data_IF_693297528198
#
_entry.id   IF_693297528198
#
_cell.length_a   1.000
_cell.length_b   1.000
_cell.length_c   1.000
_cell.angle_alpha   90.00
_cell.angle_beta   90.00
_cell.angle_gamma   90.00
#
_symmetry.space_group_name_H-M   'P 1'
#
loop_
_entity.id
_entity.type
_entity.pdbx_description
1 polymer ?
#
# COMPACT_ATOMS: atom_id res chain seq x y z
N UNK A 1 20.18 42.22 -35.13
CA UNK A 1 19.15 43.01 -35.10
C UNK A 1 17.82 42.37 -34.06
N UNK A 2 17.84 43.21 -33.15
CA UNK A 2 17.04 44.41 -32.59
C UNK A 2 17.95 44.76 -31.24
N UNK A 3 18.79 45.82 -31.17
CA UNK A 3 18.87 46.85 -30.08
C UNK A 3 18.16 47.07 -29.31
N UNK A 4 18.94 46.72 -28.26
CA UNK A 4 18.39 47.45 -26.86
C UNK A 4 18.72 48.58 -26.59
N UNK A 5 17.55 49.34 -26.08
CA UNK A 5 17.37 50.59 -25.67
C UNK A 5 17.54 50.31 -24.46
N UNK A 6 17.79 50.75 -23.13
CA UNK A 6 17.46 51.27 -22.08
C UNK A 6 16.84 52.37 -21.42
N UNK A 7 16.03 52.63 -21.21
CA UNK A 7 15.04 53.88 -20.70
C UNK A 7 15.00 53.71 -19.19
N UNK A 8 15.77 54.34 -18.62
CA UNK A 8 16.19 54.98 -17.04
C UNK A 8 14.91 56.01 -17.12
N UNK A 9 14.33 55.58 -15.80
CA UNK A 9 13.46 57.05 -15.35
C UNK A 9 13.04 56.73 -13.51
N UNK A 10 12.98 57.73 -13.33
CA UNK A 10 13.22 57.64 -11.95
C UNK A 10 12.14 57.47 -10.38
N UNK A 11 11.97 57.10 -9.70
CA UNK A 11 11.05 57.20 -8.24
C UNK A 11 10.23 56.39 -7.97
N UNK A 12 10.19 55.55 -7.49
CA UNK A 12 9.16 54.91 -6.14
C UNK A 12 9.39 53.88 -5.93
N UNK A 13 10.25 53.52 -4.68
CA UNK A 13 10.60 52.27 -3.35
C UNK A 13 9.30 52.75 -3.09
N UNK A 14 8.70 51.60 -2.94
CA UNK A 14 7.86 51.41 -1.38
C UNK A 14 8.28 49.98 -1.04
N UNK A 15 9.01 49.57 -0.31
CA UNK A 15 9.33 48.57 0.94
C UNK A 15 7.77 47.46 0.94
N UNK A 16 8.28 47.04 -0.55
CA UNK A 16 7.15 44.92 -0.07
C UNK A 16 7.72 44.58 1.00
N UNK A 17 8.00 44.62 2.26
CA UNK A 17 7.79 43.28 3.43
C UNK A 17 8.27 42.86 3.30
N UNK A 18 9.66 42.13 3.45
CA UNK A 18 10.25 40.72 3.94
C UNK A 18 9.12 40.83 4.94
N UNK A 19 7.83 39.39 4.16
CA UNK A 19 7.64 38.29 4.75
C UNK A 19 8.31 37.44 5.39
N UNK A 20 9.59 38.02 6.41
CA UNK A 20 9.51 37.14 7.49
C UNK A 20 8.90 36.81 7.85
N UNK A 21 8.59 34.95 7.27
CA UNK A 21 7.95 33.97 7.74
C UNK A 21 8.89 33.62 8.72
N UNK A 22 8.51 34.46 10.33
CA UNK A 22 8.73 33.63 11.57
C UNK A 22 7.98 32.60 11.45
N UNK A 23 8.89 31.62 10.91
CA UNK A 23 8.79 30.17 10.83
C UNK A 23 9.33 29.78 12.58
N UNK A 24 8.75 29.62 13.87
CA UNK A 24 8.82 29.94 15.10
C UNK A 24 9.60 28.94 14.80
N UNK A 25 11.32 29.03 15.16
CA UNK A 25 12.24 28.30 15.21
C UNK A 25 12.80 28.10 16.65
N UNK A 26 11.04 27.50 17.23
CA UNK A 26 11.46 26.31 18.53
C UNK A 26 11.00 25.17 17.45
N UNK A 27 12.32 24.69 17.11
CA UNK A 27 12.33 23.25 17.41
C UNK A 27 13.54 22.87 18.62
N UNK A 28 12.29 23.20 19.41
CA UNK A 28 12.59 22.54 20.55
C UNK A 28 12.38 21.20 20.10
N UNK A 29 13.66 20.17 20.25
CA UNK A 29 13.33 18.66 20.95
C UNK A 29 12.06 19.01 21.54
N UNK A 30 11.72 18.97 22.26
CA UNK A 30 11.04 18.57 23.15
C UNK A 30 9.96 17.81 23.05
N UNK A 31 10.17 16.61 23.95
CA UNK A 31 9.56 15.82 23.48
C UNK A 31 7.45 16.46 23.97
N UNK A 32 6.69 15.77 23.09
CA UNK A 32 5.72 16.75 23.48
C UNK A 32 5.08 15.94 24.66
N UNK A 33 4.47 16.73 25.84
CA UNK A 33 4.10 15.88 27.12
C UNK A 33 3.58 14.76 26.94
N UNK A 34 3.57 13.80 27.57
CA UNK A 34 3.39 12.13 27.60
C UNK A 34 1.71 12.27 27.64
N UNK A 35 1.36 11.67 26.07
CA UNK A 35 0.21 12.16 25.91
C UNK A 35 -0.30 12.60 25.33
N UNK A 36 0.24 12.79 23.93
CA UNK A 36 -0.35 13.47 22.56
C UNK A 36 -0.15 12.32 21.55
N UNK A 37 -0.53 11.44 21.72
CA UNK A 37 -0.10 10.45 19.90
C UNK A 37 -1.34 10.96 19.42
N UNK A 38 -0.52 11.29 18.09
CA UNK A 38 -1.22 12.02 16.79
C UNK A 38 -0.89 10.20 15.80
N UNK A 39 -2.60 9.49 15.85
CA UNK A 39 -2.88 8.45 14.94
C UNK A 39 -3.55 9.18 13.33
N UNK A 40 -3.33 8.08 12.44
CA UNK A 40 -3.38 8.53 11.07
C UNK A 40 -4.17 7.55 10.53
N UNK A 41 -4.83 6.91 10.22
CA UNK A 41 -5.50 5.62 9.33
C UNK A 41 -5.60 6.13 7.59
N UNK A 42 -4.70 5.31 7.25
CA UNK A 42 -4.55 4.97 5.55
C UNK A 42 -5.51 3.82 5.59
N UNK A 43 -6.10 4.02 4.10
CA UNK A 43 -6.68 2.27 3.35
C UNK A 43 -6.36 2.48 1.83
N UNK A 44 -5.77 1.80 1.13
CA UNK A 44 -4.94 1.29 0.58
C UNK A 44 -6.54 0.50 -0.54
N UNK A 45 -7.12 0.43 -1.59
CA UNK A 45 -8.02 -0.18 -2.52
C UNK A 45 -7.31 -0.65 -3.71
N UNK A 46 -6.99 -1.67 -4.42
CA UNK A 46 -6.92 -2.15 -5.82
C UNK A 46 -8.01 -2.74 -6.38
N UNK A 47 -7.70 -3.00 -7.62
CA UNK A 47 -8.88 -3.61 -8.38
C UNK A 47 -9.25 -4.62 -7.84
N UNK A 48 -10.75 -5.18 -8.99
CA UNK A 48 -11.04 -6.59 -8.90
C UNK A 48 -10.02 -7.59 -8.74
N UNK A 49 -8.71 -7.38 -9.45
CA UNK A 49 -7.51 -8.31 -9.44
C UNK A 49 -6.51 -8.41 -8.29
N UNK A 50 -5.84 -9.50 -7.86
CA UNK A 50 -4.56 -9.54 -7.42
C UNK A 50 -3.40 -9.94 -8.23
N UNK A 51 -1.98 -9.35 -7.61
CA UNK A 51 -1.15 -9.69 -8.10
C UNK A 51 -0.57 -11.22 -7.10
N UNK A 52 -0.02 -12.13 -7.33
CA UNK A 52 0.60 -13.83 -7.31
C UNK A 52 0.87 -13.67 -5.98
N UNK A 53 2.13 -12.15 -5.77
CA UNK A 53 2.41 -12.13 -4.64
C UNK A 53 1.90 -11.84 -3.57
N UNK A 54 0.41 -11.07 -3.53
CA UNK A 54 -0.63 -10.94 -3.02
C UNK A 54 -1.56 -12.25 -2.07
N UNK A 55 -1.09 -13.03 -2.52
CA UNK A 55 -2.64 -14.14 -2.64
C UNK A 55 -1.15 -14.98 -1.33
N UNK A 56 -1.73 -16.33 -0.88
CA UNK A 56 -0.82 -17.36 -0.31
C UNK A 56 -2.24 -18.88 -0.60
N UNK A 57 -1.28 -19.85 -0.44
CA UNK A 57 -1.66 -21.21 -0.50
C UNK A 57 -0.53 -22.06 0.73
N UNK A 58 -1.72 -23.13 1.22
CA UNK A 58 -0.71 -23.35 2.14
C UNK A 58 -0.47 -25.39 1.46
N UNK A 59 -0.44 -25.19 0.55
CA UNK A 59 0.08 -26.30 -0.43
C UNK A 59 1.42 -26.29 -1.10
N UNK A 60 2.45 -27.46 -0.69
CA UNK A 60 3.67 -26.89 -1.04
C UNK A 60 4.05 -27.35 -2.75
N UNK A 61 3.09 -27.80 -3.31
CA UNK A 61 3.38 -28.38 -4.41
C UNK A 61 3.05 -27.01 -5.73
N UNK A 62 1.99 -26.19 -5.02
CA UNK A 62 1.53 -25.00 -5.40
C UNK A 62 2.57 -24.13 -5.32
N UNK A 63 3.25 -23.89 -4.55
CA UNK A 63 4.39 -22.66 -4.73
C UNK A 63 5.63 -23.37 -5.23
N UNK A 64 5.84 -24.49 -5.06
CA UNK A 64 6.58 -24.87 -6.32
C UNK A 64 6.32 -24.96 -7.35
N UNK A 65 5.17 -24.45 -7.91
CA UNK A 65 5.22 -24.17 -9.27
C UNK A 65 4.88 -22.91 -10.10
N UNK A 66 3.83 -21.75 -8.82
CA UNK A 66 3.52 -20.57 -9.24
C UNK A 66 5.16 -19.43 -8.17
N UNK A 67 5.81 -18.73 -9.40
CA UNK A 67 6.74 -17.81 -8.27
C UNK A 67 6.12 -17.14 -7.54
N UNK A 68 6.27 -16.90 -6.90
CA UNK A 68 6.08 -15.91 -6.08
C UNK A 68 4.65 -15.62 -4.87
N UNK A 69 4.34 -16.90 -5.08
CA UNK A 69 3.01 -17.04 -4.12
C UNK A 69 3.73 -17.06 -2.66
N UNK A 70 3.07 -17.03 -1.67
CA UNK A 70 3.28 -17.02 -0.31
C UNK A 70 2.95 -18.27 0.10
N UNK A 71 4.10 -18.94 0.70
CA UNK A 71 3.54 -20.40 1.58
C UNK A 71 2.55 -20.25 2.83
N UNK A 72 2.56 -19.45 3.51
CA UNK A 72 1.10 -18.98 4.43
C UNK A 72 0.90 -17.50 4.31
N UNK A 73 -0.35 -17.30 5.50
CA UNK A 73 -1.40 -15.98 5.45
C UNK A 73 -0.17 -15.24 6.32
N UNK A 74 0.44 -15.67 7.35
CA UNK A 74 1.35 -15.07 8.20
C UNK A 74 2.46 -14.37 7.33
N UNK A 75 3.56 -15.30 6.11
CA UNK A 75 4.52 -14.27 5.94
C UNK A 75 3.63 -13.19 4.56
N UNK A 76 2.72 -13.23 3.78
CA UNK A 76 2.27 -11.90 3.13
C UNK A 76 2.08 -10.88 3.93
N UNK A 77 1.39 -11.42 5.36
CA UNK A 77 1.21 -10.06 6.13
C UNK A 77 2.29 -9.47 7.01
N UNK A 78 3.58 -10.25 7.12
CA UNK A 78 4.85 -9.56 7.26
C UNK A 78 5.27 -9.21 5.95
N UNK A 79 5.03 -9.26 4.55
CA UNK A 79 5.48 -8.63 3.66
C UNK A 79 4.71 -7.45 3.35
N UNK A 80 3.61 -7.22 3.57
CA UNK A 80 2.20 -5.84 3.26
C UNK A 80 2.81 -5.32 4.78
N UNK A 81 3.24 -5.32 6.03
CA UNK A 81 3.64 -4.90 7.46
C UNK A 81 5.10 -4.44 6.40
N UNK A 82 6.19 -4.68 6.35
CA UNK A 82 7.26 -4.23 5.97
C UNK A 82 7.49 -3.48 5.03
N UNK A 83 6.33 -4.16 3.80
CA UNK A 83 6.81 -2.83 2.06
C UNK A 83 5.95 -1.54 2.59
N UNK A 84 4.85 -1.39 3.31
CA UNK A 84 4.33 -0.24 3.79
C UNK A 84 5.48 0.36 5.12
N UNK A 85 5.73 -0.30 6.04
CA UNK A 85 7.13 0.46 6.88
C UNK A 85 7.90 1.28 5.85
N UNK A 86 8.62 0.30 5.03
CA UNK A 86 9.88 1.10 4.31
C UNK A 86 9.52 2.25 3.35
N UNK A 87 8.00 1.78 2.81
CA UNK A 87 7.15 2.79 2.08
C UNK A 87 7.32 4.42 2.95
N UNK A 88 6.69 4.26 3.67
CA UNK A 88 6.42 5.33 5.02
C UNK A 88 7.41 5.88 5.08
N UNK A 89 8.39 5.11 5.44
CA UNK A 89 9.74 5.50 5.85
C UNK A 89 10.39 6.28 4.81
N UNK A 90 11.16 5.98 3.70
CA UNK A 90 11.39 6.71 2.69
C UNK A 90 10.67 7.59 2.32
N UNK A 91 9.30 8.19 2.04
CA UNK A 91 8.35 9.17 1.61
C UNK A 91 8.72 10.43 2.97
N UNK A 92 8.62 9.53 4.39
CA UNK A 92 8.74 10.71 5.56
C UNK A 92 10.27 11.18 5.49
N UNK A 93 11.30 10.54 4.89
CA UNK A 93 12.83 10.84 4.64
C UNK A 93 12.55 11.99 3.10
N UNK A 94 11.86 11.90 2.49
CA UNK A 94 11.84 12.79 1.23
C UNK A 94 11.10 14.09 2.29
N UNK A 95 10.27 13.94 2.36
CA UNK A 95 9.61 15.25 2.80
C UNK A 95 10.18 15.93 3.76
N UNK A 96 10.35 15.69 4.69
CA UNK A 96 11.35 15.73 5.56
C UNK A 96 12.42 16.48 5.41
N UNK A 97 13.00 16.07 4.30
CA UNK A 97 14.19 16.92 3.64
C UNK A 97 13.66 18.35 2.87
N UNK A 98 12.75 18.12 2.08
CA UNK A 98 11.93 18.95 1.45
C UNK A 98 11.45 20.18 2.44
N UNK A 99 11.04 20.18 3.52
CA UNK A 99 10.89 20.66 4.84
C UNK A 99 11.98 21.51 5.37
N UNK A 100 12.86 21.06 5.09
CA UNK A 100 14.33 21.58 5.43
C UNK A 100 14.77 20.65 7.13
N UNK A 101 14.22 19.74 7.19
CA UNK A 101 14.21 19.00 8.47
C UNK A 101 15.86 18.36 8.16
N UNK A 102 16.71 19.24 9.42
CA UNK A 102 17.95 18.00 9.53
C UNK A 102 17.91 16.49 10.14
N UNK A 103 18.86 15.85 8.90
CA UNK A 103 18.71 14.39 9.21
C UNK A 103 18.45 14.05 10.72
N UNK A 104 19.25 14.91 11.64
CA UNK A 104 18.80 13.75 13.56
C UNK A 104 17.08 14.08 13.64
N UNK A 105 16.87 14.91 13.26
CA UNK A 105 15.10 15.13 13.24
C UNK A 105 14.58 14.26 12.43
N UNK A 106 15.10 13.59 11.19
CA UNK A 106 14.34 13.09 10.90
C UNK A 106 14.56 11.62 11.35
N UNK A 107 15.94 11.21 11.81
CA UNK A 107 15.99 10.21 12.40
C UNK A 107 15.24 10.08 13.48
N UNK A 108 14.64 10.62 14.40
CA UNK A 108 14.62 10.81 15.69
C UNK A 108 12.78 10.67 15.35
N UNK A 109 12.40 11.70 14.13
CA UNK A 109 10.73 11.24 13.45
C UNK A 109 10.57 9.74 13.19
N UNK A 110 10.91 9.10 12.38
CA UNK A 110 11.31 7.49 11.86
C UNK A 110 11.36 7.29 13.25
N UNK A 111 12.27 7.26 14.24
CA UNK A 111 12.15 6.37 15.53
C UNK A 111 10.93 5.89 16.28
N UNK A 112 10.26 7.48 16.32
CA UNK A 112 8.69 7.04 16.79
C UNK A 112 7.80 6.85 16.17
N UNK A 113 7.87 6.64 15.03
CA UNK A 113 6.87 5.98 13.99
C UNK A 113 6.12 4.90 14.33
N UNK A 114 5.24 4.45 14.42
CA UNK A 114 4.31 3.29 14.51
C UNK A 114 3.60 3.05 13.00
N UNK A 115 4.18 2.00 12.90
CA UNK A 115 3.11 1.67 11.21
C UNK A 115 2.12 0.12 11.70
N UNK A 116 1.45 0.18 12.08
CA UNK A 116 0.30 -1.50 12.30
C UNK A 116 -0.48 -0.76 10.87
N UNK A 117 -0.19 -2.28 10.34
CA UNK A 117 -1.05 -2.68 9.09
C UNK A 117 -2.54 -3.56 9.35
N UNK A 118 -2.96 -3.34 8.75
CA UNK A 118 -3.86 -4.75 8.62
C UNK A 118 -4.42 -5.12 7.14
N UNK A 119 -3.88 -6.40 6.94
CA UNK A 119 -4.33 -7.36 5.58
C UNK A 119 -4.88 -8.37 5.64
N UNK A 120 -5.90 -8.45 4.45
CA UNK A 120 -6.43 -10.45 5.03
C UNK A 120 -6.16 -10.62 3.39
N UNK A 121 -5.04 -11.68 3.50
CA UNK A 121 -5.08 -12.15 2.09
C UNK A 121 -5.72 -12.98 1.64
N UNK A 122 -5.77 -13.30 0.27
CA UNK A 122 -6.74 -14.26 -0.31
C UNK A 122 -6.05 -15.93 0.03
N UNK A 123 -7.10 -16.74 0.51
CA UNK A 123 -5.97 -18.57 0.54
C UNK A 123 -6.61 -18.80 -0.99
N UNK A 124 -5.32 -19.04 -2.03
CA UNK A 124 -5.81 -19.39 -2.94
C UNK A 124 -5.62 -20.92 -3.34
N UNK A 125 -6.44 -21.90 -2.98
CA UNK A 125 -5.96 -23.42 -3.17
C UNK A 125 -5.85 -23.65 -4.87
N UNK A 126 -5.15 -24.28 -5.75
CA UNK A 126 -5.67 -24.67 -7.23
C UNK A 126 -5.73 -25.78 -6.86
N UNK A 127 -7.18 -26.26 -8.37
CA UNK A 127 -7.29 -27.53 -8.28
C UNK A 127 -6.63 -28.14 -8.98
N UNK A 128 -5.61 -28.96 -8.11
CA UNK A 128 -4.89 -30.52 -8.15
C UNK A 128 -6.27 -31.21 -9.53
N UNK A 129 -5.22 -31.52 -10.07
CA UNK A 129 -6.00 -32.98 -11.37
C UNK A 129 -6.81 -33.77 -10.17
N UNK A 130 -7.69 -34.43 -10.47
CA UNK A 130 -8.13 -35.06 -9.13
C UNK A 130 -7.61 -36.40 -9.38
N UNK A 131 -6.72 -36.86 -7.88
CA UNK A 131 -6.26 -37.98 -7.11
C UNK A 131 -7.31 -38.98 -7.32
N UNK A 132 -7.17 -40.09 -7.21
CA UNK A 132 -8.11 -41.18 -6.91
C UNK A 132 -7.85 -41.24 -5.69
N UNK A 133 -8.78 -41.64 -4.26
CA UNK A 133 -9.96 -41.08 -3.96
C UNK A 133 -10.48 -39.66 -4.12
N UNK A 134 -11.78 -39.48 -4.53
CA UNK A 134 -12.53 -38.60 -4.97
C UNK A 134 -12.51 -37.48 -3.59
N UNK A 135 -11.66 -36.42 -4.06
CA UNK A 135 -11.42 -35.06 -2.40
C UNK A 135 -12.46 -34.38 -2.76
N UNK A 136 -13.01 -33.75 -1.72
CA UNK A 136 -13.87 -32.58 -2.06
C UNK A 136 -13.06 -31.30 -2.62
N UNK A 137 -13.51 -31.15 -3.77
CA UNK A 137 -13.37 -29.62 -4.44
C UNK A 137 -13.52 -28.51 -3.30
N UNK A 138 -12.01 -27.49 -2.95
CA UNK A 138 -12.05 -26.44 -2.32
C UNK A 138 -12.08 -25.76 -3.35
N UNK A 139 -12.69 -24.52 -2.95
CA UNK A 139 -12.40 -23.17 -3.78
C UNK A 139 -10.89 -22.86 -4.16
N UNK A 140 -10.71 -22.46 -5.40
CA UNK A 140 -9.82 -21.73 -6.02
C UNK A 140 -9.59 -21.05 -6.82
N UNK A 141 -8.46 -20.46 -7.22
CA UNK A 141 -8.01 -19.23 -7.48
C UNK A 141 -7.48 -19.40 -9.04
N UNK A 142 -8.17 -18.12 -9.94
CA UNK A 142 -8.06 -18.52 -11.29
C UNK A 142 -6.89 -17.20 -11.18
N UNK A 143 -5.77 -17.53 -12.11
CA UNK A 143 -4.44 -17.62 -12.18
C UNK A 143 -4.36 -17.08 -13.63
N UNK A 144 -4.29 -15.98 -14.30
CA UNK A 144 -3.82 -15.67 -16.12
C UNK A 144 -2.70 -14.68 -15.65
N UNK A 145 -1.50 -15.45 -16.00
CA UNK A 145 -0.25 -14.43 -15.90
C UNK A 145 0.19 -14.76 -14.79
N UNK A 146 0.93 -14.07 -13.80
CA UNK A 146 1.05 -13.23 -12.67
C UNK A 146 0.26 -12.39 -11.96
N UNK A 147 -1.29 -12.72 -12.31
CA UNK A 147 -2.63 -12.15 -11.76
C UNK A 147 -3.37 -12.97 -11.46
N UNK A 148 -4.33 -13.23 -10.00
CA UNK A 148 -5.16 -13.91 -9.43
C UNK A 148 -6.80 -12.63 -10.22
N UNK A 149 -7.24 -13.32 -11.12
CA UNK A 149 -8.49 -12.51 -11.94
C UNK A 149 -10.06 -12.89 -11.22
N UNK A 150 -10.06 -13.51 -10.34
CA UNK A 150 -11.14 -14.48 -9.78
C UNK A 150 -11.32 -15.92 -9.06
N UNK A 151 -12.14 -16.04 -7.91
CA UNK A 151 -12.15 -17.30 -7.60
C UNK A 151 -13.39 -18.40 -7.87
N UNK A 152 -13.26 -19.72 -8.13
CA UNK A 152 -13.72 -20.42 -8.59
C UNK A 152 -14.00 -21.25 -7.53
N UNK A 153 -15.34 -20.95 -7.28
CA UNK A 153 -16.11 -21.77 -6.06
C UNK A 153 -16.08 -23.65 -6.32
N UNK A 154 -15.90 -23.91 -5.08
CA UNK A 154 -16.68 -25.32 -4.84
C UNK A 154 -17.75 -25.33 -5.04
N UNK A 155 -17.74 -26.33 -6.22
CA UNK A 155 -18.94 -27.16 -6.70
C UNK A 155 -19.45 -28.03 -5.45
N UNK A 156 -20.81 -27.79 -5.27
CA UNK A 156 -21.46 -29.16 -4.56
C UNK A 156 -21.86 -30.10 -5.82
N UNK A 157 -21.09 -31.59 -5.82
CA UNK A 157 -21.27 -32.26 -6.75
C UNK A 157 -20.18 -32.46 -8.27
N UNK A 158 -18.83 -31.88 -7.98
CA UNK A 158 -17.89 -32.25 -8.62
C UNK A 158 -17.30 -33.72 -8.79
N UNK A 159 -17.26 -34.49 -8.07
CA UNK A 159 -17.27 -35.83 -7.10
C UNK A 159 -17.98 -36.69 -7.91
N UNK A 160 -19.22 -36.81 -8.80
CA UNK A 160 -19.59 -37.90 -9.32
C UNK A 160 -18.52 -38.46 -10.35
N UNK A 161 -18.22 -39.51 -10.20
CA UNK A 161 -17.77 -40.10 -11.18
C UNK A 161 -18.12 -40.23 -12.65
N UNK A 162 -17.53 -39.74 -13.97
CA UNK A 162 -17.98 -40.39 -15.24
C UNK A 162 -18.60 -38.58 -16.00
N UNK A 163 -18.58 -37.62 -15.00
CA UNK A 163 -19.05 -36.35 -16.08
C UNK A 163 -17.58 -35.97 -16.10
N UNK A 164 -16.81 -36.02 -17.14
CA UNK A 164 -15.79 -35.54 -17.60
C UNK A 164 -15.24 -34.36 -18.16
N UNK A 165 -16.22 -33.78 -17.46
CA UNK A 165 -15.99 -31.90 -17.88
C UNK A 165 -14.66 -31.56 -16.84
N UNK A 166 -13.90 -30.71 -17.67
CA UNK A 166 -12.58 -30.70 -17.20
C UNK A 166 -12.83 -29.37 -16.26
N UNK A 167 -12.67 -29.06 -15.05
CA UNK A 167 -13.09 -28.43 -13.75
C UNK A 167 -12.61 -27.02 -14.04
N UNK A 168 -11.61 -26.94 -14.81
CA UNK A 168 -11.16 -25.55 -15.57
C UNK A 168 -12.45 -24.83 -16.73
N UNK A 169 -12.95 -25.63 -17.36
CA UNK A 169 -14.00 -25.01 -18.30
C UNK A 169 -14.94 -24.60 -17.93
N UNK A 170 -15.48 -25.42 -16.64
CA UNK A 170 -16.84 -24.56 -15.79
C UNK A 170 -16.06 -23.33 -15.09
N UNK A 171 -15.56 -23.90 -14.34
CA UNK A 171 -14.65 -22.33 -13.26
C UNK A 171 -15.01 -21.05 -14.44
N UNK A 172 -14.95 -20.93 -15.58
CA UNK A 172 -14.72 -19.67 -16.23
C UNK A 172 -16.02 -19.11 -16.56
N UNK A 173 -17.13 -19.82 -16.52
CA UNK A 173 -18.65 -18.94 -16.46
C UNK A 173 -19.04 -18.68 -15.20
N UNK A 174 -18.56 -19.44 -14.14
CA UNK A 174 -18.93 -19.34 -12.63
C UNK A 174 -18.13 -18.65 -12.00
N UNK A 175 -17.08 -17.67 -12.08
CA UNK A 175 -16.17 -17.18 -11.79
C UNK A 175 -17.06 -16.13 -10.82
N UNK A 176 -16.11 -16.30 -9.66
CA UNK A 176 -16.85 -15.26 -8.44
C UNK A 176 -15.60 -13.62 -8.06
N UNK A 177 -16.32 -13.11 -8.59
CA UNK A 177 -15.43 -11.70 -8.08
C UNK A 177 -14.38 -11.56 -6.52
N UNK A 178 -13.50 -11.51 -6.77
CA UNK A 178 -12.70 -11.30 -5.41
C UNK A 178 -13.32 -9.80 -4.28
N UNK A 179 -13.80 -10.89 -3.16
CA UNK A 179 -13.72 -9.58 -1.85
C UNK A 179 -12.91 -8.26 -1.92
N UNK A 180 -13.42 -7.33 -1.61
CA UNK A 180 -13.03 -6.21 -1.17
C UNK A 180 -12.03 -6.52 -0.52
N UNK A 181 -12.18 -7.24 0.65
CA UNK A 181 -11.49 -6.84 2.15
C UNK A 181 -10.15 -7.96 1.62
N UNK A 182 -9.87 -8.34 0.47
CA UNK A 182 -8.41 -8.96 0.05
C UNK A 182 -7.84 -8.30 -1.26
N UNK A 183 -8.22 -6.88 -1.11
CA UNK A 183 -8.07 -5.94 -2.45
C UNK A 183 -7.89 -4.84 -1.19
N UNK A 184 -7.88 -4.81 0.12
CA UNK A 184 -7.72 -3.64 1.15
C UNK A 184 -6.31 -3.65 1.64
N UNK A 185 -5.28 -3.04 1.50
CA UNK A 185 -4.31 -2.99 2.75
C UNK A 185 -4.51 -1.83 3.98
N UNK A 186 -5.18 -1.91 4.94
CA UNK A 186 -5.73 -0.50 5.87
C UNK A 186 -4.74 -0.62 6.97
N UNK A 187 -3.97 0.86 7.69
CA UNK A 187 -3.43 0.73 8.36
C UNK A 187 -3.18 2.40 9.42
N UNK A 188 -2.23 2.26 10.41
CA UNK A 188 -2.60 3.12 11.34
C UNK A 188 -1.13 3.66 11.27
N UNK A 189 -0.79 4.88 11.09
CA UNK A 189 0.51 5.85 11.63
C UNK A 189 0.34 6.38 12.68
N UNK A 190 1.19 6.47 13.44
CA UNK A 190 1.08 6.72 15.07
C UNK A 190 2.43 7.37 15.27
N UNK A 191 2.48 8.21 15.35
CA UNK A 191 3.97 9.61 16.06
C UNK A 191 3.47 9.96 17.06
N UNK A 192 4.74 10.55 17.89
CA UNK A 192 4.56 10.99 19.28
C UNK A 192 5.37 12.43 18.60
N UNK A 193 6.17 12.84 17.82
CA UNK A 193 6.76 13.77 17.07
C UNK A 193 5.68 15.20 16.99
N UNK A 194 5.77 16.14 17.61
CA UNK A 194 5.42 17.50 17.58
C UNK A 194 5.64 17.91 15.96
N UNK A 195 6.27 17.90 15.14
CA UNK A 195 6.55 18.51 13.70
C UNK A 195 5.63 17.68 12.97
N UNK A 196 5.65 16.38 12.94
CA UNK A 196 4.48 15.68 12.27
C UNK A 196 2.92 15.85 12.96
N UNK A 197 3.10 15.51 14.01
CA UNK A 197 1.92 16.27 14.63
C UNK A 197 1.32 17.29 14.08
N UNK A 198 1.71 18.10 13.95
CA UNK A 198 1.26 19.74 13.28
C UNK A 198 1.31 19.83 11.92
N UNK A 199 1.73 18.77 10.89
CA UNK A 199 1.94 18.59 9.79
C UNK A 199 0.14 18.80 8.86
N UNK A 200 -0.13 19.67 8.18
CA UNK A 200 -1.19 20.07 8.15
C UNK A 200 -2.45 18.81 6.87
N UNK A 201 -3.19 18.87 6.79
CA UNK A 201 -3.67 17.27 5.99
C UNK A 201 -3.37 17.33 4.66
N UNK A 202 -2.68 18.83 3.98
CA UNK A 202 -2.23 18.27 2.38
C UNK A 202 -0.89 18.08 2.17
N UNK A 203 -0.06 17.95 3.50
CA UNK A 203 1.40 17.63 3.54
C UNK A 203 1.00 15.92 4.33
N UNK A 204 0.07 15.45 5.04
CA UNK A 204 0.05 14.59 4.86
C UNK A 204 -0.42 13.47 3.91
N UNK A 205 -1.54 13.92 3.11
CA UNK A 205 -2.14 13.52 1.55
C UNK A 205 -0.59 13.42 1.01
N UNK A 206 0.14 14.54 0.37
CA UNK A 206 1.49 13.99 -0.09
C UNK A 206 2.08 12.72 -0.03
N UNK A 207 2.41 13.10 1.28
CA UNK A 207 3.19 11.31 2.10
C UNK A 207 1.93 10.32 1.42
N UNK A 208 1.13 9.88 1.56
CA UNK A 208 0.16 8.91 1.44
C UNK A 208 0.19 8.92 -0.27
N UNK A 209 0.07 9.80 -1.05
CA UNK A 209 0.27 9.73 -2.40
C UNK A 209 1.40 9.28 -3.24
N UNK A 210 2.58 9.62 -2.29
CA UNK A 210 4.09 9.55 -2.72
C UNK A 210 4.53 7.63 -2.26
N UNK A 211 3.88 7.48 -1.04
CA UNK A 211 3.61 6.45 -0.66
C UNK A 211 3.09 5.54 -1.95
N UNK A 212 1.64 5.47 -2.07
CA UNK A 212 0.89 4.79 -3.21
C UNK A 212 1.51 4.59 -4.03
N UNK A 213 2.29 5.80 -4.88
CA UNK A 213 3.01 5.25 -6.21
C UNK A 213 4.26 4.72 -5.79
N UNK A 214 4.94 4.22 -4.61
CA UNK A 214 6.17 4.05 -4.35
C UNK A 214 5.67 2.19 -4.25
N UNK A 215 4.08 2.18 -4.06
CA UNK A 215 3.12 0.85 -3.59
C UNK A 215 3.02 0.21 -4.94
N UNK A 216 2.49 1.13 -6.02
CA UNK A 216 2.63 0.86 -7.10
C UNK A 216 4.06 0.23 -8.38
N UNK A 217 5.20 1.46 -8.24
CA UNK A 217 5.96 1.09 -8.54
C UNK A 217 6.70 -0.48 -8.26
N UNK A 218 6.51 -1.22 -6.84
CA UNK A 218 6.69 -2.34 -6.09
C UNK A 218 5.42 -3.58 -6.54
N UNK A 219 6.36 -4.40 -5.89
CA UNK A 219 6.13 -5.92 -5.94
C UNK A 219 4.54 -6.33 -6.08
N UNK A 220 3.29 -4.81 -5.83
CA UNK A 220 2.22 -4.88 -5.99
C UNK A 220 1.28 -4.65 -7.13
N UNK A 221 2.78 -4.05 -7.75
CA UNK A 221 2.55 -3.42 -9.38
C UNK A 221 1.52 -2.46 -9.27
N UNK A 222 0.90 -2.28 -10.62
CA UNK A 222 -0.07 -1.55 -11.42
C UNK A 222 -1.52 -2.02 -10.54
N UNK A 223 -1.37 -3.01 -9.62
CA UNK A 223 -2.76 -3.24 -9.00
C UNK A 223 -3.27 -2.66 -7.99
N UNK A 224 -2.77 -1.72 -7.57
CA UNK A 224 -3.48 -0.81 -6.35
C UNK A 224 -3.77 0.24 -6.99
N UNK A 225 -5.00 0.86 -6.87
CA UNK A 225 -5.39 1.70 -8.00
C UNK A 225 -5.62 3.14 -6.98
N UNK A 226 -6.33 3.30 -5.64
CA UNK A 226 -6.87 4.05 -4.95
C UNK A 226 -6.26 4.10 -3.35
N UNK A 227 -5.51 5.12 -3.15
CA UNK A 227 -5.94 4.94 -1.71
C UNK A 227 -6.25 6.56 -1.23
N UNK A 228 -6.87 5.89 0.04
CA UNK A 228 -7.46 7.15 0.66
C UNK A 228 -7.11 7.03 2.60
N UNK A 229 -7.21 8.27 2.65
CA UNK A 229 -5.98 8.95 3.61
C UNK A 229 -7.15 9.27 4.69
N UNK A 230 -7.55 8.99 5.95
CA UNK A 230 -8.68 9.48 6.50
C UNK A 230 -7.76 10.26 7.96
N UNK A 231 -7.71 11.38 7.86
CA UNK A 231 -7.19 12.07 9.11
C UNK A 231 -8.27 12.04 10.07
N UNK A 232 -8.41 11.23 11.27
CA UNK A 232 -9.22 11.24 11.90
C UNK A 232 -8.25 12.40 13.13
#
# INVERSE_FOLDING_TARGET
MIVLTNKAGPSSVPFMILLLVSIPTVFGCGVIPGGQTNTRTFTASGPSNLPVIAVYTNDNQISAVIPGIATSKGAIQALAQRFAMHTVIDVLEIEGRRALLPDFAISNILGQLQVNTTYEPLLCPIFQKPADPPVPLVDGCIIVGSTVTGICPAMPGAGVPGVGVPARAMCQNDAKAIDDKHLSLSGTLTTTNIIMANWSRSMWQNVVDRALRMLRSGPFGSHLYTVTVTVS
#
